data_IF_435621802870
#
_entry.id   IF_435621802870
#
_cell.length_a   1.000
_cell.length_b   1.000
_cell.length_c   1.000
_cell.angle_alpha   90.00
_cell.angle_beta   90.00
_cell.angle_gamma   90.00
#
_symmetry.space_group_name_H-M   'P 1'
#
loop_
_entity.id
_entity.type
_entity.pdbx_description
1 polymer ?
#
# COMPACT_ATOMS: atom_id res chain seq x y z
N UNK A 1 8.69 17.23 9.21
CA UNK A 1 7.61 16.05 9.79
C UNK A 1 7.83 15.81 11.01
N UNK A 2 7.34 16.39 12.14
CA UNK A 2 7.24 15.91 13.60
C UNK A 2 7.10 14.20 14.22
N UNK A 3 7.83 13.76 14.86
CA UNK A 3 8.07 12.51 15.41
C UNK A 3 6.82 12.14 15.77
N UNK A 4 6.26 12.51 15.96
CA UNK A 4 4.52 12.42 16.69
C UNK A 4 3.56 11.82 15.12
N UNK A 5 3.83 12.66 14.13
CA UNK A 5 2.78 12.39 12.62
C UNK A 5 3.81 10.85 12.07
N UNK A 6 4.89 10.86 12.03
CA UNK A 6 5.97 9.94 11.71
C UNK A 6 5.44 8.38 12.39
N UNK A 7 5.05 8.49 13.63
CA UNK A 7 5.11 7.11 14.45
C UNK A 7 3.64 6.75 14.23
N UNK A 8 2.56 7.89 13.70
CA UNK A 8 1.11 7.45 13.65
C UNK A 8 1.33 7.46 11.70
N UNK A 9 2.07 7.97 10.76
CA UNK A 9 2.00 7.09 9.72
C UNK A 9 2.36 5.60 9.73
N UNK A 10 3.38 5.28 10.30
CA UNK A 10 4.18 3.76 10.96
C UNK A 10 2.56 3.23 11.02
N UNK A 11 1.82 3.82 12.19
CA UNK A 11 0.62 2.84 12.89
C UNK A 11 -0.35 2.61 11.91
N UNK A 12 -0.46 3.85 10.97
CA UNK A 12 -1.68 3.01 9.72
C UNK A 12 -0.98 3.22 8.91
N UNK A 13 0.53 2.62 8.86
CA UNK A 13 0.76 1.28 7.76
C UNK A 13 0.75 -0.16 8.05
N UNK A 14 0.95 -0.25 9.65
CA UNK A 14 0.73 -1.48 10.25
C UNK A 14 -0.49 -2.20 9.91
N UNK A 15 -1.51 -0.86 10.18
CA UNK A 15 -3.15 -1.30 10.37
C UNK A 15 -3.41 -1.97 8.89
N UNK A 16 -2.85 -0.97 7.65
CA UNK A 16 -3.11 -1.21 6.57
C UNK A 16 -2.90 -2.50 5.90
N UNK A 17 -1.60 -3.08 6.69
CA UNK A 17 -0.92 -4.38 6.34
C UNK A 17 -2.25 -5.41 6.78
N UNK A 18 -2.66 -5.32 8.25
CA UNK A 18 -3.49 -6.53 9.02
C UNK A 18 -4.58 -6.35 7.90
N UNK A 19 -5.47 -5.28 7.47
CA UNK A 19 -6.27 -5.14 6.84
C UNK A 19 -6.17 -5.93 5.62
N UNK A 20 -5.04 -5.57 5.02
CA UNK A 20 -4.69 -6.46 3.61
C UNK A 20 -4.96 -7.97 3.78
N UNK A 21 -3.89 -8.07 4.87
CA UNK A 21 -4.01 -9.77 5.03
C UNK A 21 -5.36 -10.20 5.54
N UNK A 22 -6.14 -9.77 6.22
CA UNK A 22 -7.55 -9.97 6.33
C UNK A 22 -8.59 -10.49 5.37
N UNK A 23 -8.32 -9.09 4.59
CA UNK A 23 -8.67 -9.31 3.04
C UNK A 23 -8.66 -10.50 2.03
N UNK A 24 -6.96 -10.51 2.22
CA UNK A 24 -6.69 -11.59 1.26
C UNK A 24 -6.66 -13.07 1.78
N UNK A 25 -7.22 -13.37 3.23
CA UNK A 25 -7.26 -14.31 3.57
C UNK A 25 -8.70 -15.13 3.31
N UNK A 26 -9.55 -13.69 3.26
CA UNK A 26 -10.99 -13.98 3.05
C UNK A 26 -11.47 -14.36 1.89
N UNK A 27 -10.80 -13.79 0.63
CA UNK A 27 -11.06 -13.90 -0.82
C UNK A 27 -9.70 -15.08 -1.34
N UNK A 28 -8.62 -15.02 -0.82
CA UNK A 28 -7.86 -16.55 -1.73
C UNK A 28 -8.06 -17.76 -1.03
N UNK A 29 -8.36 -18.64 -1.54
CA UNK A 29 -8.43 -19.71 -0.20
C UNK A 29 -6.84 -20.67 -0.45
N UNK A 30 -6.10 -20.07 -0.83
CA UNK A 30 -4.46 -20.87 -0.77
C UNK A 30 -3.62 -20.15 -1.45
N UNK A 31 -2.08 -19.93 -0.69
CA UNK A 31 -0.97 -19.07 -1.09
C UNK A 31 -0.88 -19.11 -2.64
N UNK A 32 0.20 -18.20 -3.36
CA UNK A 32 0.75 -18.46 -4.26
C UNK A 32 -0.29 -19.03 -5.52
N UNK A 33 -1.68 -19.81 -4.82
CA UNK A 33 -2.17 -20.32 -6.28
C UNK A 33 -2.48 -19.76 -7.77
N UNK A 34 -3.71 -18.33 -7.22
CA UNK A 34 -3.82 -17.80 -8.43
C UNK A 34 -3.25 -16.64 -9.43
N UNK A 35 -2.32 -16.40 -8.39
CA UNK A 35 -0.81 -15.41 -9.28
C UNK A 35 -1.78 -14.17 -10.07
N UNK A 36 -3.07 -13.53 -9.94
CA UNK A 36 -3.74 -12.85 -10.33
C UNK A 36 -3.62 -11.44 -9.94
N UNK A 37 -2.99 -10.55 -10.64
CA UNK A 37 -3.24 -8.62 -10.34
C UNK A 37 -4.87 -9.07 -9.68
N UNK A 38 -4.71 -8.16 -8.08
CA UNK A 38 -5.94 -7.80 -7.52
C UNK A 38 -6.13 -6.56 -7.72
N UNK A 39 -7.04 -6.42 -8.51
CA UNK A 39 -7.98 -4.63 -8.99
C UNK A 39 -8.09 -3.63 -7.87
N UNK A 40 -8.64 -4.45 -6.61
CA UNK A 40 -8.82 -3.75 -5.65
C UNK A 40 -7.51 -3.59 -5.15
N UNK A 41 -6.58 -4.06 -4.63
CA UNK A 41 -5.10 -3.83 -4.04
C UNK A 41 -4.48 -2.87 -4.84
N UNK A 42 -4.48 -3.38 -6.28
CA UNK A 42 -3.86 -2.27 -7.42
C UNK A 42 -4.32 -1.16 -7.17
N UNK A 43 -5.79 -0.86 -7.11
CA UNK A 43 -6.46 0.84 -7.42
C UNK A 43 -6.21 1.61 -5.96
N UNK A 44 -6.25 0.85 -4.59
CA UNK A 44 -5.67 0.96 -2.97
C UNK A 44 -4.32 1.56 -3.50
N UNK A 45 -3.38 0.86 -3.99
CA UNK A 45 -1.84 1.12 -4.50
C UNK A 45 -1.66 2.36 -4.99
N UNK A 46 -2.26 2.24 -6.10
CA UNK A 46 -2.36 4.08 -7.15
C UNK A 46 -2.81 4.94 -6.09
N UNK A 47 -3.63 4.90 -5.96
CA UNK A 47 -4.24 6.22 -5.00
C UNK A 47 -2.89 6.30 -3.89
N UNK A 48 -2.66 5.52 -3.01
CA UNK A 48 -1.76 5.30 -1.97
C UNK A 48 -0.59 6.30 -2.19
N UNK A 49 -0.06 5.61 -3.43
CA UNK A 49 1.15 6.08 -4.04
C UNK A 49 1.34 7.42 -4.55
N UNK A 50 -0.02 7.96 -4.78
CA UNK A 50 -0.26 9.80 -5.39
C UNK A 50 -0.35 10.16 -4.01
N UNK A 51 -0.74 9.71 -2.92
CA UNK A 51 -1.54 10.34 -1.63
C UNK A 51 0.01 10.53 -0.86
N UNK A 52 1.20 9.51 -0.87
CA UNK A 52 2.63 9.74 -0.12
C UNK A 52 3.09 11.04 -0.09
N UNK A 53 3.33 12.11 -1.34
CA UNK A 53 3.38 12.43 -1.21
C UNK A 53 3.00 14.58 -1.54
N UNK A 54 2.03 13.91 -0.25
CA UNK A 54 0.59 15.19 -0.27
C UNK A 54 0.36 15.34 1.06
N UNK A 55 0.07 16.12 1.47
CA UNK A 55 -0.47 16.52 2.51
C UNK A 55 -1.10 15.13 3.61
N UNK A 56 -1.78 14.24 2.67
CA UNK A 56 -2.47 13.39 3.23
C UNK A 56 -1.67 12.16 2.89
N UNK A 57 -0.38 12.07 3.53
CA UNK A 57 0.72 10.74 3.75
C UNK A 57 0.32 9.77 4.16
N UNK A 58 -0.26 10.17 5.17
CA UNK A 58 -0.89 8.76 6.46
C UNK A 58 -1.52 8.25 6.01
N UNK A 59 -2.66 8.72 5.29
CA UNK A 59 -3.51 7.55 4.38
C UNK A 59 -2.55 7.21 3.16
N UNK A 60 -1.94 7.81 2.68
CA UNK A 60 -1.30 7.09 1.72
C UNK A 60 -0.24 5.72 2.29
N UNK A 61 0.30 6.08 3.06
CA UNK A 61 1.10 4.37 3.88
C UNK A 61 -0.22 3.61 4.37
N UNK A 62 -0.86 4.08 4.40
CA UNK A 62 -2.31 3.50 4.92
C UNK A 62 -2.85 2.21 4.01
N UNK A 63 -3.01 3.12 2.71
CA UNK A 63 -3.16 2.36 1.40
C UNK A 63 -2.22 1.67 0.91
N UNK A 64 -0.93 2.11 0.86
CA UNK A 64 0.35 1.43 0.49
C UNK A 64 0.59 -0.07 1.25
N UNK A 65 0.17 0.20 2.54
CA UNK A 65 0.53 -0.74 3.56
C UNK A 65 -0.34 -1.80 3.21
N UNK A 66 -1.82 -2.13 2.95
CA UNK A 66 -2.69 -2.87 2.39
C UNK A 66 -2.22 -4.14 1.84
N UNK A 67 -1.98 -3.57 0.36
CA UNK A 67 -0.87 -4.75 -0.87
C UNK A 67 0.00 -5.33 -0.25
N UNK A 68 1.04 -5.14 0.78
CA UNK A 68 1.71 -5.39 1.39
C UNK A 68 1.96 -6.29 2.06
N UNK A 69 0.37 -6.08 2.90
CA UNK A 69 0.28 -6.85 3.99
C UNK A 69 -0.59 -8.39 3.63
N UNK A 70 -1.07 -8.27 2.49
CA UNK A 70 -1.78 -9.58 1.43
C UNK A 70 -1.08 -10.48 1.86
N UNK A 71 -1.96 -11.85 1.73
CA UNK A 71 -1.10 -13.13 1.95
C UNK A 71 0.24 -13.33 0.41
N UNK A 72 0.69 -14.47 1.10
CA UNK A 72 1.77 -14.49 0.12
C UNK A 72 1.58 -15.29 -1.04
N UNK A 73 1.94 -14.45 -2.32
CA UNK A 73 2.02 -14.61 -3.18
C UNK A 73 0.76 -13.68 -4.09
N UNK A 74 0.51 -12.08 -3.03
CA UNK A 74 -0.46 -11.43 -3.85
C UNK A 74 -0.23 -10.06 -3.37
N UNK A 75 -0.57 -9.34 -3.83
CA UNK A 75 -0.48 -7.66 -3.40
C UNK A 75 1.39 -7.21 -4.05
N UNK A 76 1.69 -7.91 -4.35
CA UNK A 76 3.39 -7.90 -4.47
C UNK A 76 3.64 -6.78 -5.37
N UNK A 77 2.49 -7.39 -6.78
CA UNK A 77 3.08 -6.10 -7.97
C UNK A 77 2.33 -5.25 -7.49
N UNK A 78 0.92 -5.07 -7.30
CA UNK A 78 0.14 -3.63 -6.74
C UNK A 78 1.22 -3.10 -5.72
N UNK A 79 2.17 -3.38 -4.74
CA UNK A 79 2.43 -3.03 -3.82
C UNK A 79 3.77 -1.96 -5.06
N UNK A 80 4.09 -2.71 -5.50
CA UNK A 80 5.33 -2.19 -5.89
C UNK A 80 5.20 -1.36 -7.56
N UNK A 81 4.35 -1.10 -7.77
CA UNK A 81 3.43 -0.10 -8.70
C UNK A 81 3.08 0.78 -7.98
N UNK A 82 2.45 1.13 -6.65
CA UNK A 82 2.17 1.99 -6.00
C UNK A 82 3.23 3.11 -5.78
N UNK A 83 4.66 2.23 -5.17
CA UNK A 83 5.87 2.74 -4.90
C UNK A 83 6.44 3.13 -5.74
N UNK A 84 6.29 2.74 -7.04
CA UNK A 84 7.03 3.35 -8.66
C UNK A 84 5.94 4.70 -8.47
N UNK A 85 4.90 4.36 -8.92
CA UNK A 85 4.23 6.33 -8.30
C UNK A 85 4.90 6.85 -7.56
N UNK A 86 4.97 6.66 -6.31
CA UNK A 86 5.12 7.22 -5.25
C UNK A 86 6.83 7.98 -5.54
N UNK A 87 7.38 7.03 -5.61
CA UNK A 87 9.05 7.21 -6.35
C UNK A 87 9.05 8.80 -7.26
N UNK A 88 8.38 8.31 -8.66
CA UNK A 88 7.99 9.30 -9.53
C UNK A 88 7.33 10.60 -9.54
N UNK A 89 6.43 10.39 -8.87
CA UNK A 89 5.90 12.05 -8.03
C UNK A 89 6.54 12.65 -7.25
N UNK A 90 7.63 11.82 -6.20
CA UNK A 90 8.56 12.41 -5.63
C UNK A 90 9.91 12.82 -6.26
N UNK A 91 10.13 12.89 -7.24
CA UNK A 91 11.18 12.90 -8.08
C UNK A 91 10.46 14.23 -9.15
N UNK A 92 9.30 14.08 -9.80
CA UNK A 92 8.71 14.89 -10.57
C UNK A 92 8.29 16.37 -9.14
N UNK A 93 7.74 16.17 -8.58
CA UNK A 93 8.25 17.80 -7.15
C UNK A 93 9.00 18.09 -6.58
N UNK A 94 10.02 17.27 -6.98
CA UNK A 94 10.86 18.28 -6.22
C UNK A 94 11.86 18.78 -7.14
N UNK A 95 11.88 18.36 -8.59
CA UNK A 95 12.54 19.20 -9.46
C UNK A 95 12.38 20.68 -9.76
#
# INVERSE_FOLDING_TARGET
MGLFELNLAIILFIIGNFIGLEYSYRKYSSPYVERKIDKIALTLSIIGGVLINSPLYMLGCLLIGFPLGMRPGYGRVEFIVGLIIALLLYLLLRW
#
